data_IF_601358240846
#
_entry.id   IF_601358240846
#
_cell.length_a   1.000
_cell.length_b   1.000
_cell.length_c   1.000
_cell.angle_alpha   90.00
_cell.angle_beta   90.00
_cell.angle_gamma   90.00
#
_symmetry.space_group_name_H-M   'P 1'
#
loop_
_entity.id
_entity.type
_entity.pdbx_description
1 polymer ?
#
# COMPACT_ATOMS: atom_id res chain seq x y z
N UNK A 1 28.03 -6.69 0.75
CA UNK A 1 26.60 -7.77 1.17
C UNK A 1 25.56 -6.97 1.90
N UNK A 2 24.48 -7.58 2.10
CA UNK A 2 23.45 -7.25 2.33
C UNK A 2 23.93 -7.73 4.45
N UNK A 3 23.42 -6.45 5.22
CA UNK A 3 23.87 -6.76 6.45
C UNK A 3 22.09 -7.25 7.33
N UNK A 4 22.44 -7.48 8.60
CA UNK A 4 21.23 -8.05 9.33
C UNK A 4 20.46 -6.40 9.39
N UNK A 5 21.39 -5.28 10.11
CA UNK A 5 21.08 -3.86 10.69
C UNK A 5 20.68 -3.10 9.40
N UNK A 6 21.42 -3.34 7.95
CA UNK A 6 20.34 -2.79 6.78
C UNK A 6 19.33 -2.95 6.26
N UNK A 7 19.48 -4.52 6.94
CA UNK A 7 17.30 -5.15 6.77
C UNK A 7 16.21 -4.62 7.80
N UNK A 8 16.64 -4.24 9.05
CA UNK A 8 16.06 -3.64 10.16
C UNK A 8 15.72 -2.10 9.92
N UNK A 9 16.59 -1.25 9.30
CA UNK A 9 16.64 -0.12 8.82
C UNK A 9 16.07 -0.06 7.81
N UNK A 10 15.79 -0.76 6.77
CA UNK A 10 15.04 -0.31 5.79
C UNK A 10 13.66 -1.02 6.31
N UNK A 11 13.37 -2.14 7.08
CA UNK A 11 12.09 -2.46 7.63
C UNK A 11 11.35 -1.45 8.37
N UNK A 12 12.06 -0.91 9.44
CA UNK A 12 11.75 0.38 10.05
C UNK A 12 11.03 1.48 8.90
N UNK A 13 11.64 1.71 8.20
CA UNK A 13 11.75 3.10 7.80
C UNK A 13 10.69 2.83 6.31
N UNK A 14 10.43 1.73 5.90
CA UNK A 14 9.33 1.51 4.66
C UNK A 14 8.12 0.77 4.64
N UNK A 15 8.12 -0.62 5.78
CA UNK A 15 7.17 -1.41 6.00
C UNK A 15 6.43 -1.12 7.59
N UNK A 16 7.45 -0.94 8.76
CA UNK A 16 6.50 -0.99 9.68
C UNK A 16 5.61 -0.12 9.56
N UNK A 17 4.54 -0.37 10.98
CA UNK A 17 3.02 0.74 11.70
C UNK A 17 4.08 1.77 11.95
N UNK A 18 3.31 2.69 10.74
CA UNK A 18 4.04 4.04 11.35
C UNK A 18 5.04 4.42 11.25
N UNK A 19 5.98 3.59 9.81
CA UNK A 19 6.96 3.98 9.03
C UNK A 19 6.56 5.32 8.35
N UNK A 20 7.66 6.15 8.48
CA UNK A 20 7.52 7.43 7.54
C UNK A 20 7.33 7.71 6.35
N UNK A 21 8.13 6.40 5.45
CA UNK A 21 8.14 6.45 3.84
C UNK A 21 7.00 5.34 3.70
N UNK A 22 6.10 4.51 4.25
CA UNK A 22 5.14 3.81 4.34
C UNK A 22 4.14 4.27 3.15
N UNK A 23 4.16 3.42 2.32
CA UNK A 23 2.94 3.57 0.86
C UNK A 23 2.51 2.18 1.17
N UNK A 24 1.17 2.17 1.18
CA UNK A 24 0.36 0.88 0.94
C UNK A 24 -0.69 0.70 0.39
N UNK A 25 -0.95 0.24 -0.48
CA UNK A 25 -2.39 0.07 -1.09
C UNK A 25 -2.60 -1.79 -0.39
N UNK A 26 -4.04 -1.70 -0.67
CA UNK A 26 -4.79 -3.08 -0.19
C UNK A 26 -5.72 -3.08 -1.14
N UNK A 27 -5.64 -4.66 -2.14
CA UNK A 27 -7.00 -4.55 -2.77
C UNK A 27 -8.12 -6.20 -1.81
N UNK A 28 -8.69 -5.90 -2.02
CA UNK A 28 -10.00 -6.63 -1.51
C UNK A 28 -10.84 -7.31 -2.47
N UNK A 29 -10.69 -8.60 -2.91
CA UNK A 29 -11.63 -9.27 -4.01
C UNK A 29 -12.34 -10.53 -2.89
N UNK A 30 -13.36 -10.43 -3.24
CA UNK A 30 -15.21 -10.76 -2.74
C UNK A 30 -15.33 -12.12 -3.54
N UNK A 31 -15.40 -12.94 -3.38
CA UNK A 31 -16.58 -14.01 -4.43
C UNK A 31 -18.35 -13.24 -4.71
N UNK A 32 -18.40 -14.16 -5.65
CA UNK A 32 -20.11 -13.63 -6.16
C UNK A 32 -21.03 -14.05 -5.19
N UNK A 33 -20.51 -15.11 -4.38
CA UNK A 33 -21.90 -15.91 -3.21
C UNK A 33 -21.53 -14.91 -1.97
N UNK A 34 -20.75 -13.72 -2.22
CA UNK A 34 -20.39 -13.11 -0.52
C UNK A 34 -20.91 -11.99 -0.45
N UNK A 35 -22.18 -11.94 0.89
CA UNK A 35 -22.98 -11.04 1.29
C UNK A 35 -21.56 -9.72 1.10
N UNK A 36 -22.52 -8.67 0.95
CA UNK A 36 -21.46 -7.12 0.52
C UNK A 36 -22.04 -7.02 1.69
N UNK A 37 -22.71 -6.94 2.81
CA UNK A 37 -22.89 -6.09 4.51
C UNK A 37 -21.73 -6.83 4.84
N UNK A 38 -21.63 -8.34 4.68
CA UNK A 38 -19.87 -8.83 5.56
C UNK A 38 -18.94 -8.67 5.06
N UNK A 39 -18.45 -8.43 3.66
CA UNK A 39 -17.41 -7.53 2.86
C UNK A 39 -17.46 -6.25 3.30
N UNK A 40 -18.27 -5.35 3.81
CA UNK A 40 -17.95 -4.17 4.42
C UNK A 40 -17.56 -4.28 5.91
N UNK A 41 -18.49 -5.00 6.57
CA UNK A 41 -18.09 -5.57 7.93
C UNK A 41 -16.06 -5.98 7.86
N UNK A 42 -16.04 -6.64 6.83
CA UNK A 42 -14.16 -7.26 6.66
C UNK A 42 -13.82 -5.90 6.80
N UNK A 43 -14.16 -5.17 5.66
CA UNK A 43 -13.44 -3.97 5.11
C UNK A 43 -13.04 -3.47 6.46
N UNK A 44 -14.45 -2.80 7.44
CA UNK A 44 -14.76 -1.87 8.65
C UNK A 44 -13.40 -2.42 9.79
N UNK A 45 -13.62 -3.67 9.87
CA UNK A 45 -12.82 -4.41 11.11
C UNK A 45 -11.35 -4.43 10.99
N UNK A 46 -10.63 -4.34 9.88
CA UNK A 46 -9.36 -3.77 9.92
C UNK A 46 -8.86 -2.23 9.51
N UNK A 47 -10.06 -1.90 10.48
CA UNK A 47 -9.61 -0.13 10.22
C UNK A 47 -9.85 0.27 11.93
N UNK A 48 -10.67 -0.12 12.87
CA UNK A 48 -10.54 -0.21 14.39
C UNK A 48 -8.95 -0.08 15.05
N UNK A 49 -8.04 -0.95 14.44
CA UNK A 49 -6.48 -0.75 15.16
C UNK A 49 -5.50 0.03 14.58
N UNK A 50 -6.12 0.54 13.73
CA UNK A 50 -4.79 1.67 12.48
C UNK A 50 -4.93 3.25 12.85
N UNK A 51 -4.11 3.65 12.96
CA UNK A 51 -3.50 5.16 13.09
C UNK A 51 -3.42 5.50 11.98
N UNK A 52 -4.27 5.34 10.94
CA UNK A 52 -3.92 6.05 9.56
C UNK A 52 -5.65 5.90 8.82
N UNK A 53 -6.38 7.39 8.55
CA UNK A 53 -7.36 7.14 7.56
C UNK A 53 -7.51 6.69 5.84
N UNK A 54 -7.89 5.78 5.97
CA UNK A 54 -7.57 4.95 4.52
C UNK A 54 -8.61 5.49 3.53
N UNK A 55 -8.20 5.81 2.25
CA UNK A 55 -8.58 6.52 1.12
C UNK A 55 -9.45 5.13 0.75
N UNK A 56 -10.90 5.29 0.48
CA UNK A 56 -11.37 4.35 -0.80
C UNK A 56 -10.89 4.83 -1.92
N UNK A 57 -11.08 3.97 -2.73
CA UNK A 57 -11.15 4.11 -3.98
C UNK A 57 -12.25 4.15 -5.33
N UNK A 58 -12.86 4.65 -5.23
CA UNK A 58 -13.91 4.22 -5.89
C UNK A 58 -13.29 3.94 -7.97
N UNK A 59 -12.62 4.66 -8.29
CA UNK A 59 -12.43 4.97 -9.24
C UNK A 59 -10.70 4.96 -9.66
N UNK A 60 -10.17 3.98 -9.97
CA UNK A 60 -8.48 3.66 -10.85
C UNK A 60 -8.02 4.99 -11.24
N UNK A 61 -8.55 5.20 -12.51
CA UNK A 61 -8.02 6.19 -13.08
C UNK A 61 -8.08 7.60 -12.61
N UNK A 62 -9.20 7.83 -11.99
CA UNK A 62 -9.23 9.35 -11.40
C UNK A 62 -8.17 9.10 -9.67
N UNK A 63 -7.94 7.97 -9.31
CA UNK A 63 -7.10 8.02 -8.14
C UNK A 63 -5.77 7.91 -8.77
N UNK A 64 -5.35 7.64 -9.83
CA UNK A 64 -3.99 7.95 -10.25
C UNK A 64 -3.78 8.94 -10.75
N UNK A 65 -4.57 10.00 -11.30
CA UNK A 65 -4.00 11.70 -12.07
C UNK A 65 -3.11 12.07 -10.59
N UNK A 66 -3.85 12.68 -9.49
CA UNK A 66 -2.82 12.95 -8.32
C UNK A 66 -1.10 12.44 -8.50
N UNK A 67 -1.52 11.14 -8.34
CA UNK A 67 -0.19 10.43 -8.06
C UNK A 67 0.90 10.57 -9.00
N UNK A 68 2.34 11.19 -8.57
CA UNK A 68 3.37 11.43 -8.90
C UNK A 68 3.89 9.84 -9.89
N UNK A 69 4.04 9.88 -11.08
CA UNK A 69 5.24 8.30 -11.52
C UNK A 69 6.50 8.71 -10.89
N UNK A 70 7.00 7.78 -10.95
CA UNK A 70 8.00 7.08 -10.94
C UNK A 70 9.29 7.19 -11.99
N UNK A 71 10.26 7.65 -12.34
CA UNK A 71 10.90 7.77 -13.44
C UNK A 71 11.28 6.77 -14.13
N UNK A 72 11.51 6.33 -14.97
CA UNK A 72 12.51 5.36 -15.32
C UNK A 72 13.58 5.11 -14.92
N UNK A 73 13.93 3.81 -14.35
CA UNK A 73 15.25 3.08 -14.43
C UNK A 73 16.22 3.97 -15.16
N UNK A 74 17.14 4.32 -14.77
CA UNK A 74 18.63 4.84 -15.35
C UNK A 74 19.14 3.97 -16.54
N UNK A 75 19.38 3.96 -17.59
CA UNK A 75 20.12 2.55 -18.40
C UNK A 75 20.90 2.04 -17.69
N UNK A 76 21.34 0.89 -17.63
CA UNK A 76 22.84 0.84 -17.22
C UNK A 76 24.32 1.19 -18.05
N UNK A 77 24.09 1.76 -19.22
CA UNK A 77 25.13 1.76 -20.07
C UNK A 77 24.40 3.12 -20.67
N UNK A 78 24.98 4.32 -20.83
CA UNK A 78 25.50 5.36 -21.71
C UNK A 78 25.56 4.88 -22.88
N UNK A 79 24.74 4.79 -24.00
CA UNK A 79 24.92 4.63 -25.54
C UNK A 79 25.36 5.98 -26.13
#
# INVERSE_FOLDING_TARGET
TITKEELINFFEKKIAPGASERRKLSIYIHSKEDNVEDVVRLRNRGARNKTGMRTEIDNVDSWRIPLGYFGGPLPAIDL
#
